data_IF_113102181319
#
_entry.id   IF_113102181319
#
_cell.length_a   1.000
_cell.length_b   1.000
_cell.length_c   1.000
_cell.angle_alpha   90.00
_cell.angle_beta   90.00
_cell.angle_gamma   90.00
#
_symmetry.space_group_name_H-M   'P 1'
#
loop_
_entity.id
_entity.type
_entity.pdbx_description
1 polymer ?
#
# COMPACT_ATOMS: atom_id res chain seq x y z
N UNK A 1 -20.06 13.08 10.36
CA UNK A 1 -19.34 11.57 10.66
C UNK A 1 -19.21 10.78 9.21
N UNK A 2 -18.18 10.80 8.93
CA UNK A 2 -17.68 10.07 7.39
C UNK A 2 -18.21 8.77 7.17
N UNK A 3 -18.68 8.47 6.86
CA UNK A 3 -19.92 7.25 6.49
C UNK A 3 -18.30 6.55 5.24
N UNK A 4 -17.78 7.44 4.98
CA UNK A 4 -16.36 6.94 4.05
C UNK A 4 -15.31 5.82 4.63
N UNK A 5 -15.15 6.50 6.10
CA UNK A 5 -14.07 5.95 6.91
C UNK A 5 -14.73 4.13 7.25
N UNK A 6 -15.70 4.20 7.64
CA UNK A 6 -16.52 2.71 8.09
C UNK A 6 -16.62 2.20 6.81
N UNK A 7 -16.70 2.47 5.43
CA UNK A 7 -16.60 2.23 4.00
C UNK A 7 -15.14 1.61 3.95
N UNK A 8 -14.52 1.88 4.32
CA UNK A 8 -12.73 2.05 3.64
C UNK A 8 -12.40 0.68 4.86
N UNK A 9 -12.49 0.83 5.66
CA UNK A 9 -12.16 -0.68 7.06
C UNK A 9 -12.98 -1.44 6.51
N UNK A 10 -14.53 -1.53 6.18
CA UNK A 10 -14.54 -2.77 5.81
C UNK A 10 -14.51 -3.24 4.69
N UNK A 11 -13.71 -2.65 3.78
CA UNK A 11 -13.70 -3.20 2.57
C UNK A 11 -12.03 -3.46 2.91
N UNK A 12 -11.23 -3.13 3.51
CA UNK A 12 -9.77 -3.62 4.22
C UNK A 12 -9.82 -4.72 4.95
N UNK A 13 -10.90 -5.21 5.79
CA UNK A 13 -11.65 -6.32 6.18
C UNK A 13 -12.07 -7.38 5.29
N UNK A 14 -12.95 -6.89 4.09
CA UNK A 14 -13.38 -7.69 2.89
C UNK A 14 -12.51 -8.26 2.23
N UNK A 15 -10.95 -7.56 1.52
CA UNK A 15 -10.04 -7.29 1.58
C UNK A 15 -9.23 -8.70 2.49
N UNK A 16 -9.07 -8.36 3.32
CA UNK A 16 -7.83 -8.85 4.09
C UNK A 16 -9.10 -10.43 4.38
N UNK A 17 -10.32 -11.19 4.51
CA UNK A 17 -10.83 -12.11 4.32
C UNK A 17 -10.89 -13.12 2.75
N UNK A 18 -11.09 -12.08 2.26
CA UNK A 18 -11.01 -12.81 0.96
C UNK A 18 -9.53 -12.91 0.35
N UNK A 19 -8.39 -12.66 1.06
CA UNK A 19 -6.71 -12.99 0.94
C UNK A 19 -6.12 -14.15 1.70
N UNK A 20 -6.90 -13.94 2.51
CA UNK A 20 -6.66 -14.96 3.92
C UNK A 20 -7.22 -16.50 3.94
N UNK A 21 -8.35 -16.53 3.56
CA UNK A 21 -9.65 -17.39 3.51
C UNK A 21 -10.10 -17.82 2.52
N UNK A 22 -9.27 -17.15 0.80
CA UNK A 22 -10.22 -18.17 -0.32
C UNK A 22 -8.62 -18.40 -0.35
N UNK A 23 -8.92 -19.89 -1.47
CA UNK A 23 -7.40 -20.65 -2.41
C UNK A 23 -7.19 -19.44 -3.45
N UNK A 24 -7.85 -18.69 -4.01
CA UNK A 24 -7.64 -17.60 -4.92
C UNK A 24 -6.32 -16.79 -4.41
N UNK A 25 -6.72 -16.34 -3.02
CA UNK A 25 -5.95 -15.63 -2.63
C UNK A 25 -4.49 -15.65 -1.67
N UNK A 26 -4.48 -17.43 -1.52
CA UNK A 26 -3.28 -18.33 -1.28
C UNK A 26 -2.42 -18.24 -2.47
N UNK A 27 -2.85 -18.47 -3.53
CA UNK A 27 -2.73 -18.32 -4.98
C UNK A 27 -1.35 -17.13 -5.60
N UNK A 28 -2.34 -16.07 -5.96
CA UNK A 28 -2.25 -14.88 -5.80
C UNK A 28 -0.58 -14.23 -4.81
N UNK A 29 -1.03 -14.95 -3.21
CA UNK A 29 0.44 -14.47 -2.84
C UNK A 29 1.55 -15.24 -2.98
N UNK A 30 1.69 -16.56 -3.14
CA UNK A 30 2.10 -17.43 -3.81
C UNK A 30 3.49 -16.90 -5.02
N UNK A 31 2.37 -16.76 -5.95
CA UNK A 31 2.92 -16.07 -7.13
C UNK A 31 3.96 -14.92 -7.13
N UNK A 32 3.18 -14.03 -5.90
CA UNK A 32 3.90 -12.65 -5.65
C UNK A 32 5.25 -12.51 -4.75
N UNK A 33 5.17 -13.82 -3.95
CA UNK A 33 6.05 -14.30 -3.30
C UNK A 33 7.35 -14.69 -3.76
N UNK A 34 6.92 -16.06 -4.82
CA UNK A 34 8.26 -16.38 -5.73
C UNK A 34 7.73 -17.13 -6.91
N UNK A 35 7.73 -16.80 -8.33
CA UNK A 35 7.24 -17.01 -8.92
C UNK A 35 7.94 -18.34 -9.76
N UNK A 36 9.27 -18.58 -9.27
CA UNK A 36 9.91 -19.91 -9.53
C UNK A 36 9.25 -21.16 -8.47
N UNK A 37 8.71 -21.24 -7.61
CA UNK A 37 8.09 -21.76 -6.48
C UNK A 37 6.76 -22.19 -7.04
N UNK A 38 5.75 -21.24 -7.38
CA UNK A 38 4.72 -21.15 -7.77
C UNK A 38 4.60 -21.87 -9.41
N UNK A 39 5.28 -21.71 -10.12
CA UNK A 39 5.24 -22.56 -11.16
C UNK A 39 6.00 -23.86 -11.26
N UNK A 40 6.83 -24.37 -9.86
CA UNK A 40 6.88 -25.89 -9.66
C UNK A 40 5.83 -26.42 -9.19
N UNK A 41 4.77 -25.98 -7.93
CA UNK A 41 3.53 -26.49 -7.66
C UNK A 41 2.61 -26.55 -8.42
N UNK A 42 2.83 -25.94 -10.25
CA UNK A 42 1.53 -25.82 -10.77
C UNK A 42 0.66 -24.98 -11.05
N UNK A 43 1.19 -24.02 -10.24
CA UNK A 43 -0.44 -23.01 -10.38
C UNK A 43 -0.17 -21.96 -11.87
N UNK A 44 -1.19 -21.95 -12.29
CA UNK A 44 -1.45 -21.27 -13.62
C UNK A 44 -0.94 -19.70 -13.50
N UNK A 45 0.34 -19.12 -13.27
CA UNK A 45 0.81 -17.92 -13.06
C UNK A 45 0.34 -16.56 -13.62
N UNK A 46 -0.23 -16.90 -15.28
CA UNK A 46 -0.39 -16.30 -16.07
C UNK A 46 -2.25 -15.65 -15.92
N UNK A 47 -2.79 -16.42 -15.30
CA UNK A 47 -4.41 -16.18 -14.95
C UNK A 47 -4.50 -15.34 -13.67
N UNK A 48 -3.72 -16.20 -12.67
CA UNK A 48 -3.60 -15.54 -11.52
C UNK A 48 -2.77 -13.82 -11.28
N UNK A 49 -2.28 -13.89 -12.18
CA UNK A 49 -1.55 -12.45 -12.23
C UNK A 49 -2.57 -11.79 -13.16
N UNK A 50 -3.24 -12.11 -13.89
CA UNK A 50 -4.45 -10.94 -14.67
C UNK A 50 -5.73 -10.82 -13.87
N UNK A 51 -6.37 -11.58 -12.94
CA UNK A 51 -6.98 -11.57 -11.92
C UNK A 51 -6.79 -10.50 -10.42
N UNK A 52 -5.49 -10.52 -10.66
CA UNK A 52 -5.06 -10.11 -9.39
C UNK A 52 -5.06 -7.80 -9.80
N UNK A 53 -4.30 -8.28 -11.04
CA UNK A 53 -4.40 -7.03 -11.81
C UNK A 53 -6.00 -6.48 -12.28
N UNK A 54 -7.02 -7.42 -12.32
CA UNK A 54 -8.16 -7.31 -12.54
C UNK A 54 -9.02 -6.48 -11.19
N UNK A 55 -8.56 -7.54 -9.83
CA UNK A 55 -8.97 -6.65 -8.33
C UNK A 55 -8.41 -5.66 -8.41
N UNK A 56 -7.29 -5.40 -8.41
CA UNK A 56 -6.65 -4.17 -8.08
C UNK A 56 -7.28 -2.65 -8.20
N UNK A 57 -7.43 -3.15 -10.12
CA UNK A 57 -8.29 -2.27 -10.88
C UNK A 57 -9.98 -2.33 -10.19
N UNK A 58 -10.71 -2.86 -9.84
CA UNK A 58 -12.10 -2.92 -9.67
C UNK A 58 -11.59 -2.12 -8.31
N UNK A 59 -10.81 -2.42 -7.37
CA UNK A 59 -11.01 -2.04 -5.65
C UNK A 59 -10.65 -0.62 -5.91
N UNK A 60 -9.31 -0.05 -6.77
CA UNK A 60 -8.60 1.00 -7.03
C UNK A 60 -10.00 1.89 -7.43
N UNK A 61 -10.71 1.28 -8.69
CA UNK A 61 -11.89 2.00 -9.58
C UNK A 61 -13.09 2.75 -8.28
N UNK A 62 -13.38 1.29 -7.26
CA UNK A 62 -14.40 1.85 -6.61
C UNK A 62 -13.64 2.75 -5.30
N UNK A 63 -12.52 2.99 -4.75
CA UNK A 63 -11.57 3.86 -4.09
C UNK A 63 -12.35 5.29 -4.68
N UNK A 64 -12.02 5.69 -6.03
CA UNK A 64 -11.57 6.57 -6.83
C UNK A 64 -13.55 7.17 -6.84
N UNK A 65 -14.33 6.50 -7.03
CA UNK A 65 -16.04 6.33 -7.29
C UNK A 65 -16.37 6.76 -5.73
N UNK A 66 -16.21 6.13 -5.10
CA UNK A 66 -16.25 6.88 -3.31
C UNK A 66 -15.86 8.31 -2.87
N UNK A 67 -14.63 8.26 -2.97
CA UNK A 67 -14.01 10.18 -3.22
C UNK A 67 -15.03 10.87 -3.87
N UNK A 68 -15.32 10.34 -5.13
CA UNK A 68 -15.93 11.53 -6.21
C UNK A 68 -16.99 11.78 -6.16
N UNK A 69 -18.25 10.47 -5.74
CA UNK A 69 -19.50 10.80 -5.78
C UNK A 69 -19.86 10.81 -4.08
N UNK A 70 -18.66 10.21 -3.40
CA UNK A 70 -19.31 11.00 -1.55
C UNK A 70 -18.46 11.95 -1.03
N UNK A 71 -17.13 12.61 -1.49
CA UNK A 71 -16.71 13.47 -0.72
C UNK A 71 -16.69 15.20 -1.58
N UNK A 72 -16.32 14.82 -2.82
CA UNK A 72 -16.11 16.28 -3.62
C UNK A 72 -17.33 16.49 -4.52
N UNK A 73 -18.15 15.84 -4.70
CA UNK A 73 -19.50 15.97 -5.56
C UNK A 73 -19.05 16.53 -6.81
N UNK A 74 -17.94 16.94 -7.16
CA UNK A 74 -17.00 17.88 -8.48
C UNK A 74 -16.20 16.83 -8.68
N UNK A 75 -15.49 16.92 -9.89
CA UNK A 75 -14.31 16.77 -10.60
C UNK A 75 -13.31 18.01 -10.18
N UNK A 76 -12.21 17.85 -9.25
CA UNK A 76 -11.82 18.91 -9.00
C UNK A 76 -10.23 18.52 -9.80
N UNK A 77 -9.98 18.74 -10.72
CA UNK A 77 -8.92 18.55 -12.15
C UNK A 77 -8.31 19.80 -12.53
N UNK A 78 -6.72 19.66 -11.87
CA UNK A 78 -5.65 20.83 -12.36
C UNK A 78 -5.29 20.87 -14.02
N UNK A 79 -6.29 19.51 -14.58
CA UNK A 79 -5.54 19.13 -15.91
C UNK A 79 -4.50 18.62 -16.47
N UNK A 80 -3.86 17.97 -14.79
CA UNK A 80 -3.14 16.89 -14.75
C UNK A 80 -3.50 15.73 -14.40
N UNK A 81 -3.11 14.48 -14.69
CA UNK A 81 -3.36 12.74 -14.82
C UNK A 81 -3.53 12.45 -13.07
N UNK A 82 -3.12 13.38 -12.20
CA UNK A 82 -2.88 12.87 -10.72
C UNK A 82 -3.63 14.60 -10.18
N UNK A 83 -4.27 15.19 -10.62
CA UNK A 83 -5.06 15.99 -9.82
C UNK A 83 -6.65 15.85 -9.56
N UNK A 84 -7.00 14.84 -10.12
CA UNK A 84 -8.22 14.06 -9.40
C UNK A 84 -8.60 13.20 -8.62
N UNK A 85 -7.11 12.74 -8.56
CA UNK A 85 -6.83 11.66 -7.41
C UNK A 85 -6.06 12.65 -5.89
N UNK A 86 -5.59 13.41 -6.39
CA UNK A 86 -4.45 14.00 -5.15
C UNK A 86 -3.67 14.02 -4.68
N UNK A 87 -2.99 12.73 -5.90
CA UNK A 87 -2.13 11.51 -5.74
C UNK A 87 -2.46 10.35 -4.73
N UNK A 88 -3.33 10.35 -4.79
CA UNK A 88 -3.98 9.14 -3.31
C UNK A 88 -3.19 7.55 -3.84
N UNK A 89 -3.59 7.17 -5.32
CA UNK A 89 -2.09 5.97 -5.55
C UNK A 89 -1.00 5.60 -4.79
N UNK A 90 -0.10 6.98 -5.08
CA UNK A 90 0.88 7.16 -4.93
C UNK A 90 1.03 7.27 -3.50
N UNK A 91 0.38 7.81 -3.11
CA UNK A 91 0.67 7.91 -1.09
C UNK A 91 0.06 6.43 -0.50
N UNK A 92 -0.91 5.25 -1.61
CA UNK A 92 -1.42 4.25 -1.51
C UNK A 92 -0.56 3.56 -1.53
N UNK A 93 0.73 3.28 -2.42
CA UNK A 93 1.55 2.41 -2.01
C UNK A 93 2.42 2.96 -0.74
N UNK A 94 2.82 3.86 -0.93
CA UNK A 94 3.48 4.47 0.58
C UNK A 94 2.80 3.65 1.68
N UNK A 95 1.41 4.08 2.03
CA UNK A 95 1.34 3.82 2.88
C UNK A 95 0.77 1.57 3.08
N UNK A 96 0.91 1.52 1.66
CA UNK A 96 1.12 -0.37 1.94
C UNK A 96 2.52 -0.40 1.83
N UNK A 97 3.02 -0.31 1.80
CA UNK A 97 4.64 -0.31 2.33
C UNK A 97 4.99 -0.32 3.91
N UNK A 98 4.27 0.94 4.12
CA UNK A 98 4.68 0.75 5.47
C UNK A 98 4.01 -0.44 6.45
N UNK A 99 2.74 -0.85 6.12
CA UNK A 99 1.83 -1.45 6.73
C UNK A 99 2.30 -2.99 5.92
N UNK A 100 3.15 -3.08 5.92
CA UNK A 100 4.29 -4.43 5.23
C UNK A 100 3.32 -5.47 4.08
N UNK A 101 2.93 -4.25 3.42
CA UNK A 101 2.05 -5.31 2.28
C UNK A 101 1.19 -6.14 2.76
N UNK A 102 0.59 -5.85 4.18
CA UNK A 102 -0.04 -7.32 5.04
C UNK A 102 -1.62 -5.78 5.26
N UNK A 103 -2.84 -6.46 5.12
CA UNK A 103 -3.90 -5.48 5.01
C UNK A 103 -4.20 -5.26 6.01
N UNK A 104 -3.95 -5.67 7.19
CA UNK A 104 -4.21 -5.54 8.61
C UNK A 104 -3.42 -4.18 8.37
N UNK A 105 -2.16 -4.37 8.99
CA UNK A 105 -0.76 -3.04 8.73
C UNK A 105 -1.06 -1.93 7.85
N UNK A 106 -1.86 -2.05 7.27
CA UNK A 106 -2.25 -0.52 5.75
C UNK A 106 -2.97 -0.09 6.47
N UNK A 107 -4.14 -0.11 7.22
CA UNK A 107 -5.04 0.09 8.04
C UNK A 107 -4.53 1.31 8.95
N UNK A 108 -4.03 1.07 10.08
CA UNK A 108 -3.21 2.13 10.62
C UNK A 108 -2.01 2.49 9.67
N UNK A 109 -1.29 2.57 9.10
CA UNK A 109 -0.74 2.75 8.16
C UNK A 109 -1.17 4.30 7.72
N UNK A 110 -2.54 3.89 6.91
CA UNK A 110 -3.40 4.72 5.90
C UNK A 110 -3.70 6.13 6.86
N UNK A 111 -4.12 5.60 7.79
CA UNK A 111 -5.04 6.24 8.76
C UNK A 111 -3.84 7.71 9.25
N UNK A 112 -2.40 7.32 9.80
CA UNK A 112 -1.73 7.70 9.92
C UNK A 112 -1.16 8.79 8.70
N UNK A 113 -1.38 7.67 7.51
CA UNK A 113 -0.55 8.85 6.62
C UNK A 113 -1.95 10.14 6.06
N UNK A 114 -2.98 9.44 6.24
CA UNK A 114 -3.92 10.46 5.69
C UNK A 114 -3.96 11.64 6.74
N UNK A 115 -3.61 11.43 8.10
CA UNK A 115 -3.94 12.14 9.11
C UNK A 115 -2.54 13.43 8.56
N UNK A 116 -1.46 12.80 8.22
CA UNK A 116 -0.31 14.10 8.43
C UNK A 116 -0.46 14.55 6.70
N UNK A 117 -1.26 14.13 6.05
CA UNK A 117 -1.73 14.62 4.85
C UNK A 117 -2.91 16.15 4.67
N UNK A 118 -4.05 15.25 5.48
CA UNK A 118 -4.72 16.45 6.04
C UNK A 118 -4.25 17.70 7.14
N UNK A 119 -3.51 17.13 7.89
CA UNK A 119 -2.58 18.27 8.49
C UNK A 119 -2.02 19.60 7.43
N UNK A 120 -1.17 18.68 6.96
CA UNK A 120 -0.68 19.53 5.51
C UNK A 120 -1.16 20.16 4.89
N UNK A 121 -2.47 19.83 4.30
CA UNK A 121 -3.83 20.34 3.88
C UNK A 121 -4.19 21.35 4.54
N UNK A 122 -4.60 21.30 5.76
CA UNK A 122 -4.72 22.52 6.75
C UNK A 122 -3.94 23.45 6.90
N UNK A 123 -2.93 23.36 6.90
CA UNK A 123 -1.37 24.07 7.15
C UNK A 123 -1.55 24.94 6.04
N UNK A 124 -1.55 24.62 4.62
CA UNK A 124 -2.01 25.14 3.48
C UNK A 124 -3.07 26.51 3.71
N UNK A 125 -3.97 25.99 3.93
CA UNK A 125 -5.15 26.60 3.58
C UNK A 125 -5.21 27.24 4.94
N UNK A 126 -4.78 27.35 6.22
CA UNK A 126 -4.84 28.44 7.52
C UNK A 126 -3.78 29.25 7.43
N UNK A 127 -2.51 29.20 6.78
CA UNK A 127 -1.16 30.25 7.15
C UNK A 127 -1.12 30.68 5.54
N UNK A 128 -1.73 30.55 4.31
CA UNK A 128 -1.80 30.37 3.32
C UNK A 128 -0.16 30.39 2.80
N UNK A 129 0.25 29.24 3.43
CA UNK A 129 1.72 28.19 2.87
C UNK A 129 1.85 28.10 0.89
N UNK A 130 2.89 28.13 0.61
CA UNK A 130 2.68 28.03 -0.75
C UNK A 130 2.42 26.30 -1.00
N UNK A 131 1.56 26.00 -2.43
CA UNK A 131 1.27 24.60 -2.75
C UNK A 131 2.54 24.07 -2.70
N UNK A 132 4.25 24.76 -3.13
CA UNK A 132 4.99 24.10 -3.19
C UNK A 132 5.83 23.16 -1.88
N UNK A 133 4.85 23.88 -0.52
CA UNK A 133 5.78 23.43 0.63
C UNK A 133 5.00 21.89 1.16
N UNK A 134 3.38 21.81 0.30
CA UNK A 134 2.71 20.99 0.42
C UNK A 134 3.61 19.32 -0.34
N UNK A 135 3.93 19.98 -1.41
CA UNK A 135 5.01 18.64 -2.20
C UNK A 135 6.14 18.37 -1.93
N UNK A 136 6.96 19.61 -0.97
CA UNK A 136 8.07 19.00 -0.35
C UNK A 136 7.53 18.30 0.62
N UNK A 137 6.73 18.22 1.64
CA UNK A 137 6.09 17.53 2.87
C UNK A 137 5.92 16.10 2.35
N UNK A 138 4.93 16.51 1.44
CA UNK A 138 4.90 14.78 1.01
C UNK A 138 5.93 13.75 0.25
N UNK A 139 6.72 14.92 -0.18
CA UNK A 139 7.89 14.00 -0.98
C UNK A 139 8.98 13.42 0.84
N UNK A 140 9.19 14.51 1.57
CA UNK A 140 9.58 14.39 2.62
C UNK A 140 9.45 12.97 3.40
N UNK A 141 7.83 12.86 3.49
CA UNK A 141 7.04 11.42 4.22
C UNK A 141 7.65 10.29 3.17
N UNK A 142 7.11 10.52 2.31
CA UNK A 142 7.54 9.32 1.36
C UNK A 142 9.13 8.81 1.56
N UNK A 143 10.10 9.94 1.37
CA UNK A 143 11.31 9.47 1.51
C UNK A 143 11.72 8.63 3.12
N UNK A 144 10.92 9.19 3.74
CA UNK A 144 11.18 8.64 5.35
C UNK A 144 10.40 7.25 5.22
N UNK A 145 9.36 6.71 4.80
CA UNK A 145 8.62 6.04 4.95
C UNK A 145 9.53 4.58 3.93
N UNK A 146 9.51 4.92 2.51
CA UNK A 146 10.39 4.34 2.27
C UNK A 146 12.48 3.86 2.60
N UNK A 147 12.96 5.24 2.60
CA UNK A 147 14.00 5.00 3.69
C UNK A 147 14.19 4.12 4.79
N UNK A 148 12.79 3.95 5.47
CA UNK A 148 12.55 2.73 6.28
C UNK A 148 11.98 1.32 6.25
N UNK A 149 11.58 1.46 5.40
CA UNK A 149 11.10 0.14 4.62
C UNK A 149 12.85 -0.33 3.69
N UNK A 150 13.35 0.16 3.40
CA UNK A 150 14.59 -0.09 2.88
C UNK A 150 15.95 -0.23 4.45
N UNK A 151 15.89 0.15 5.21
CA UNK A 151 16.62 0.01 5.99
C UNK A 151 16.18 -1.31 7.11
N UNK A 152 15.06 -1.13 7.28
CA UNK A 152 14.42 -2.59 7.64
C UNK A 152 14.68 -4.00 7.00
N UNK A 153 14.53 -3.74 5.76
CA UNK A 153 14.53 -5.10 4.67
C UNK A 153 16.19 -5.37 4.90
N UNK A 154 16.79 -4.59 4.69
CA UNK A 154 18.56 -4.32 4.84
C UNK A 154 18.97 -5.21 6.45
N UNK A 155 18.57 -4.87 7.20
CA UNK A 155 18.28 -5.69 8.81
C UNK A 155 17.67 -6.84 8.70
N UNK A 156 17.01 -7.28 8.02
CA UNK A 156 16.11 -8.70 7.59
C UNK A 156 17.12 -9.42 7.26
N UNK A 157 17.82 -8.97 6.07
CA UNK A 157 18.59 -9.72 5.60
C UNK A 157 20.09 -10.03 6.06
N UNK A 158 20.38 -9.21 6.82
CA UNK A 158 21.92 -9.03 7.79
C UNK A 158 21.53 -10.17 9.27
N UNK A 159 20.01 -10.18 9.55
CA UNK A 159 19.27 -11.47 10.22
C UNK A 159 19.62 -12.82 9.76
N UNK A 160 19.01 -12.82 8.51
CA UNK A 160 18.94 -14.48 7.38
C UNK A 160 20.66 -14.47 7.47
N UNK A 161 21.73 -13.65 7.06
CA UNK A 161 22.88 -13.97 6.44
C UNK A 161 23.67 -14.52 7.81
N UNK A 162 23.21 -13.92 8.85
CA UNK A 162 23.65 -14.29 10.76
C UNK A 162 23.37 -15.75 10.71
N UNK A 163 22.15 -15.75 10.96
CA UNK A 163 21.38 -17.30 10.68
C UNK A 163 22.77 -18.31 10.02
N UNK A 164 22.33 -18.29 8.84
CA UNK A 164 22.99 -18.97 7.62
C UNK A 164 24.38 -19.72 8.06
N UNK A 165 25.57 -18.70 8.22
CA UNK A 165 26.58 -18.60 9.08
C UNK A 165 26.60 -19.80 10.40
N UNK A 166 25.82 -19.62 11.12
CA UNK A 166 25.82 -19.99 12.48
C UNK A 166 25.30 -21.49 12.24
N UNK A 167 24.60 -21.75 10.97
CA UNK A 167 24.30 -23.35 11.02
C UNK A 167 25.54 -23.77 9.77
N UNK A 168 25.87 -23.08 9.16
CA UNK A 168 27.28 -23.75 8.11
C UNK A 168 28.43 -23.84 9.33
N UNK A 169 28.28 -23.38 10.57
CA UNK A 169 29.55 -23.39 11.21
C UNK A 169 29.62 -24.76 12.46
N UNK A 170 28.40 -24.82 13.01
CA UNK A 170 27.54 -25.83 13.38
C UNK A 170 27.47 -27.36 12.87
N UNK A 171 27.70 -27.57 11.55
CA UNK A 171 27.65 -28.95 10.38
C UNK A 171 29.18 -28.92 10.58
N UNK A 172 30.25 -28.35 10.68
CA UNK A 172 31.48 -28.76 10.96
C UNK A 172 32.51 -29.02 12.27
N UNK A 173 31.80 -29.04 13.36
CA UNK A 173 31.42 -30.07 14.48
C UNK A 173 31.37 -31.60 14.85
#
# INVERSE_FOLDING_TARGET
>A
LHLGAGIAVLFAILVYVFLWRTTIGFRIRTVGKNLRAAVGAGIPVKRYMVLALLLAGALSGLGGAVEVLGLHHRMFTDGSAFGFTGSAGFNGIVAALFGQLHPLGAIPASFLLGALLTGANKMQRVVQVPSALMGAINGLIVLFVVGSEILRRRRAQRVEKGAERLSAEGEKE
#
